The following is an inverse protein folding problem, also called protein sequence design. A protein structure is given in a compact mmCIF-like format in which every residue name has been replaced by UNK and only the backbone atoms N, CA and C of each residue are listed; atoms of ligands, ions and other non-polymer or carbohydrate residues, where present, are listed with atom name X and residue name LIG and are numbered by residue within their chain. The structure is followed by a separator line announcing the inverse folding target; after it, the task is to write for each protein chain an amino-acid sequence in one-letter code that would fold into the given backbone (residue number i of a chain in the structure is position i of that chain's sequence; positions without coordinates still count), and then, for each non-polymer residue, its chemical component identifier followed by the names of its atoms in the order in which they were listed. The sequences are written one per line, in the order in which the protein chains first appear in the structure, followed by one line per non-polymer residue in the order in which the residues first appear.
data_IF_785326697613
#
_entry.id   IF_785326697613
#
_cell.length_a   1.000
_cell.length_b   1.000
_cell.length_c   1.000
_cell.angle_alpha   90.00
_cell.angle_beta   90.00
_cell.angle_gamma   90.00
#
_symmetry.space_group_name_H-M   'P 1'
#
loop_
_entity.id
_entity.type
_entity.pdbx_description
1 polymer ?
#
# COMPACT_ATOMS: atom_id res chain seq x y z
N UNK A 1 -30.32 33.98 25.56
CA UNK A 1 -29.99 34.59 23.91
C UNK A 1 -28.09 34.50 23.93
N UNK A 2 -27.65 33.48 23.76
CA UNK A 2 -27.17 32.43 22.88
C UNK A 2 -26.94 33.04 21.60
N UNK A 3 -25.85 33.52 21.41
CA UNK A 3 -24.98 33.84 20.54
C UNK A 3 -23.85 33.54 20.23
N UNK A 4 -23.65 32.47 20.90
CA UNK A 4 -22.03 31.85 20.75
C UNK A 4 -21.79 30.42 20.50
N UNK A 5 -23.15 29.61 19.55
CA UNK A 5 -23.17 28.38 18.88
C UNK A 5 -22.74 29.06 17.73
N UNK A 6 -22.33 29.77 17.05
CA UNK A 6 -22.30 30.19 15.32
C UNK A 6 -20.94 30.05 14.44
N UNK A 7 -20.33 29.03 15.85
CA UNK A 7 -18.61 28.42 15.05
C UNK A 7 -19.20 28.25 14.21
N UNK A 8 -19.04 28.64 12.55
CA UNK A 8 -19.15 28.28 11.41
C UNK A 8 -18.08 27.38 11.36
N UNK A 9 -18.85 26.11 11.20
CA UNK A 9 -18.21 24.59 10.48
C UNK A 9 -17.72 25.12 9.33
N UNK A 10 -16.98 25.61 9.02
CA UNK A 10 -15.54 25.33 7.79
C UNK A 10 -15.92 24.39 7.21
N UNK A 11 -16.89 24.24 6.61
CA UNK A 11 -17.07 23.36 5.43
C UNK A 11 -16.29 23.57 4.79
N UNK A 12 -15.11 23.48 4.61
CA UNK A 12 -14.25 23.52 3.35
C UNK A 12 -14.91 22.83 2.41
N UNK A 13 -15.04 23.27 1.19
CA UNK A 13 -16.11 22.45 0.33
C UNK A 13 -15.02 21.56 -0.35
N UNK A 14 -15.77 20.51 -0.19
CA UNK A 14 -14.80 18.89 -0.36
C UNK A 14 -14.37 19.71 -2.16
N UNK A 15 -13.49 19.66 -2.38
CA UNK A 15 -13.09 20.02 -3.68
C UNK A 15 -13.04 19.22 -4.46
N UNK A 16 -14.37 19.66 -5.71
CA UNK A 16 -14.80 18.39 -6.41
C UNK A 16 -14.04 18.11 -7.39
N UNK A 17 -12.93 16.93 -6.58
CA UNK A 17 -11.89 16.27 -7.67
C UNK A 17 -11.74 15.75 -8.96
N UNK A 18 -11.26 16.34 -9.82
CA UNK A 18 -11.47 15.86 -11.49
C UNK A 18 -11.20 14.37 -11.19
N UNK A 19 -12.43 13.75 -11.92
CA UNK A 19 -12.36 12.14 -11.70
C UNK A 19 -10.98 11.84 -12.83
N UNK A 20 -10.65 12.44 -13.93
CA UNK A 20 -10.16 12.20 -14.64
C UNK A 20 -8.60 12.33 -14.34
N UNK A 21 -8.04 13.65 -13.27
CA UNK A 21 -7.27 13.51 -12.70
C UNK A 21 -7.00 12.57 -11.34
N UNK A 22 -7.88 12.05 -11.53
CA UNK A 22 -7.80 10.78 -10.12
C UNK A 22 -7.47 9.26 -11.36
N UNK A 23 -7.90 9.29 -12.12
CA UNK A 23 -7.21 8.25 -13.30
C UNK A 23 -6.23 8.33 -13.69
N UNK A 24 -5.80 9.71 -13.66
CA UNK A 24 -4.26 9.58 -14.36
C UNK A 24 -2.76 9.93 -13.11
N UNK A 25 -3.30 10.06 -11.97
CA UNK A 25 -2.31 9.99 -11.21
C UNK A 25 -2.27 8.75 -10.66
N UNK A 26 -3.28 7.55 -10.39
CA UNK A 26 -3.79 6.61 -10.53
C UNK A 26 -2.77 5.44 -11.78
N UNK A 27 -2.69 5.95 -12.87
CA UNK A 27 -1.84 5.28 -14.27
C UNK A 27 -0.77 5.40 -13.85
N UNK A 28 -0.53 6.86 -13.97
CA UNK A 28 1.39 6.80 -13.26
C UNK A 28 1.50 6.18 -12.43
N UNK A 29 1.13 6.11 -11.16
CA UNK A 29 1.88 5.31 -9.79
C UNK A 29 2.03 3.86 -10.18
N UNK A 30 0.77 3.19 -11.16
CA UNK A 30 0.73 2.16 -11.50
C UNK A 30 1.88 2.06 -12.28
N UNK A 31 2.10 2.52 -13.15
CA UNK A 31 3.17 2.56 -14.22
C UNK A 31 4.45 2.64 -13.96
N UNK A 32 4.56 3.74 -12.95
CA UNK A 32 5.92 3.46 -12.09
C UNK A 32 6.04 2.58 -11.40
N UNK A 33 5.09 1.76 -10.92
CA UNK A 33 5.31 0.33 -9.45
C UNK A 33 5.73 -0.77 -10.71
N UNK A 34 4.85 -0.42 -12.07
CA UNK A 34 5.26 -1.55 -12.54
C UNK A 34 6.55 -1.75 -13.46
N UNK A 35 7.03 -0.63 -14.42
CA UNK A 35 7.92 -0.23 -15.00
C UNK A 35 9.19 -0.32 -14.25
N UNK A 36 9.56 0.18 -12.72
CA UNK A 36 10.74 0.45 -12.31
C UNK A 36 11.19 -1.12 -11.76
N UNK A 37 10.32 -1.93 -11.33
CA UNK A 37 10.46 -3.07 -10.62
C UNK A 37 10.66 -4.24 -12.12
N UNK A 38 10.11 -4.32 -13.14
CA UNK A 38 10.62 -4.68 -14.40
C UNK A 38 11.88 -4.07 -14.62
N UNK A 39 12.22 -3.09 -14.49
CA UNK A 39 13.42 -2.56 -15.27
C UNK A 39 14.54 -2.94 -13.88
N UNK A 40 14.55 -3.41 -12.70
CA UNK A 40 15.29 -3.67 -11.79
C UNK A 40 15.49 -5.35 -11.71
N UNK A 41 14.65 -5.80 -11.89
CA UNK A 41 14.14 -7.14 -11.51
C UNK A 41 15.57 -8.03 -12.28
N UNK A 42 16.11 -7.91 -14.00
CA UNK A 42 17.00 -8.64 -14.30
C UNK A 42 18.48 -8.12 -13.41
N UNK A 43 18.29 -7.46 -12.90
CA UNK A 43 19.40 -6.88 -12.17
C UNK A 43 20.03 -7.37 -10.00
N UNK A 44 18.49 -7.70 -9.74
CA UNK A 44 18.33 -7.99 -8.52
C UNK A 44 16.95 -7.84 -8.46
N UNK A 45 16.37 -9.66 -8.19
CA UNK A 45 15.54 -9.77 -7.16
C UNK A 45 15.26 -9.06 -5.72
N UNK A 46 15.99 -8.94 -4.81
CA UNK A 46 15.94 -8.10 -3.74
C UNK A 46 15.97 -6.65 -3.68
N UNK A 47 16.08 -5.80 -4.71
CA UNK A 47 15.90 -4.48 -4.61
C UNK A 47 14.97 -3.85 -5.50
N UNK A 48 14.48 -5.10 -6.50
CA UNK A 48 13.29 -4.72 -7.95
C UNK A 48 12.06 -4.24 -6.56
N UNK A 49 11.32 -4.32 -6.02
CA UNK A 49 10.55 -3.93 -4.99
C UNK A 49 10.83 -2.82 -4.12
N UNK A 50 11.71 -2.67 -3.23
CA UNK A 50 12.28 -1.42 -2.97
C UNK A 50 12.57 -0.40 -3.65
N UNK A 51 13.02 -0.67 -5.18
CA UNK A 51 13.03 0.51 -5.82
C UNK A 51 11.87 0.95 -6.38
N UNK A 52 10.81 0.14 -6.72
CA UNK A 52 9.72 0.29 -7.29
C UNK A 52 9.07 1.27 -6.16
N UNK A 53 9.01 0.90 -5.14
CA UNK A 53 7.97 1.74 -4.05
C UNK A 53 8.78 3.07 -3.89
N UNK A 54 10.23 3.05 -3.75
CA UNK A 54 10.81 4.16 -3.48
C UNK A 54 10.39 5.36 -4.53
N UNK A 55 10.76 4.90 -5.73
CA UNK A 55 10.52 5.90 -7.08
C UNK A 55 8.77 6.25 -7.01
N UNK A 56 7.92 5.10 -6.57
CA UNK A 56 6.23 5.53 -6.64
C UNK A 56 6.35 6.70 -5.28
N UNK A 57 6.95 6.26 -4.55
CA UNK A 57 6.38 7.27 -2.96
C UNK A 57 7.14 8.88 -3.25
N UNK A 58 8.16 9.18 -4.24
CA UNK A 58 8.56 9.77 -4.83
C UNK A 58 7.97 10.89 -5.81
N UNK A 59 6.95 10.13 -6.98
CA UNK A 59 6.48 10.80 -7.77
C UNK A 59 5.41 11.04 -7.03
N UNK A 60 4.63 10.16 -6.27
CA UNK A 60 3.55 10.10 -5.61
C UNK A 60 3.58 11.50 -4.58
N UNK A 61 4.75 11.61 -3.82
CA UNK A 61 4.45 13.07 -3.48
C UNK A 61 4.46 14.23 -3.91
N UNK A 62 4.99 14.16 -5.12
CA UNK A 62 5.44 15.24 -6.27
C UNK A 62 3.68 15.71 -6.89
N UNK A 63 3.11 14.30 -7.34
CA UNK A 63 1.64 14.56 -7.68
C UNK A 63 0.45 14.94 -6.63
N UNK A 64 0.85 14.74 -5.46
CA UNK A 64 0.23 15.09 -4.37
C UNK A 64 0.31 16.76 -4.15
N UNK A 65 1.77 17.46 -3.95
CA UNK A 65 1.92 18.79 -4.14
C UNK A 65 1.71 19.32 -5.17
N UNK A 66 1.42 19.00 -6.87
CA UNK A 66 0.86 19.69 -7.41
C UNK A 66 -0.51 19.84 -7.36
N UNK A 67 -1.40 18.98 -6.88
CA UNK A 67 -2.76 19.25 -6.60
C UNK A 67 -3.11 19.89 -5.03
N UNK A 68 -2.01 20.27 -4.33
CA UNK A 68 -2.04 20.84 -3.24
C UNK A 68 -2.33 20.25 -2.08
N UNK A 69 -2.39 18.56 -2.11
CA UNK A 69 -2.28 17.59 -0.80
C UNK A 69 -1.18 17.04 -0.42
N UNK A 70 -1.01 16.45 0.70
CA UNK A 70 0.30 15.90 1.16
C UNK A 70 -0.23 14.58 1.43
N UNK A 71 0.40 14.07 1.99
CA UNK A 71 0.30 12.61 3.02
C UNK A 71 -0.46 12.63 3.98
N UNK A 72 -0.29 14.32 4.87
CA UNK A 72 -1.45 14.00 5.97
C UNK A 72 -3.10 13.92 5.34
N UNK A 73 -3.48 14.25 3.89
CA UNK A 73 -4.64 14.25 3.59
C UNK A 73 -4.73 12.67 3.15
N UNK A 74 -4.15 12.34 3.20
CA UNK A 74 -4.57 10.69 3.39
C UNK A 74 -4.52 9.40 3.99
N UNK A 75 -3.95 10.39 4.88
CA UNK A 75 -4.55 9.51 6.63
C UNK A 75 -2.86 9.27 7.22
N UNK A 76 -1.62 9.84 6.75
CA UNK A 76 -0.42 9.97 7.47
C UNK A 76 -0.43 11.17 8.80
N UNK A 77 -1.51 11.04 9.54
CA UNK A 77 -1.72 11.69 10.75
C UNK A 77 -1.30 11.16 11.94
N UNK A 78 -0.83 12.22 12.89
CA UNK A 78 -0.74 11.62 13.93
C UNK A 78 -1.97 11.66 14.83
N UNK A 79 -2.37 10.34 15.60
CA UNK A 79 -3.33 9.79 16.14
C UNK A 79 -4.07 10.40 17.65
N UNK A 80 -4.99 11.02 17.51
CA UNK A 80 -5.98 11.67 18.31
C UNK A 80 -6.00 10.88 19.91
N UNK A 81 -5.67 9.55 19.52
CA UNK A 81 -6.04 8.22 20.53
C UNK A 81 -5.09 7.31 20.18
N UNK A 82 -3.89 6.83 20.95
CA UNK A 82 -3.33 5.96 20.75
C UNK A 82 -4.17 4.21 21.28
N UNK A 83 -4.72 4.63 22.19
CA UNK A 83 -5.61 2.94 22.93
C UNK A 83 -6.51 3.17 21.71
N UNK A 84 -7.18 3.43 20.63
CA UNK A 84 -7.85 3.29 19.55
C UNK A 84 -6.90 2.85 18.78
N UNK A 85 -5.88 3.47 18.39
CA UNK A 85 -4.60 2.70 17.26
C UNK A 85 -4.26 1.38 17.63
N UNK A 86 -3.52 1.44 18.86
CA UNK A 86 -3.44 -0.07 19.50
C UNK A 86 -4.35 -0.74 19.30
N UNK A 87 -5.28 -0.93 20.07
CA UNK A 87 -7.13 -1.50 19.84
C UNK A 87 -7.04 -1.92 18.16
N UNK A 88 -7.69 -1.47 17.15
CA UNK A 88 -7.05 -1.22 15.70
C UNK A 88 -6.21 -2.28 15.17
N UNK A 89 -5.03 -1.70 15.37
CA UNK A 89 -3.70 -2.47 15.05
C UNK A 89 -3.57 -3.54 15.75
N UNK A 90 -4.22 -4.37 16.73
CA UNK A 90 -4.12 -5.85 17.66
C UNK A 90 -5.33 -6.12 16.23
N UNK A 91 -6.84 -5.44 16.37
CA UNK A 91 -7.65 -6.20 15.25
C UNK A 91 -7.69 -6.64 14.19
N UNK A 92 -6.44 -5.60 13.50
CA UNK A 92 -6.25 -5.97 11.91
C UNK A 92 -5.27 -6.80 12.17
N UNK A 93 -4.55 -7.11 13.11
CA UNK A 93 -3.43 -8.39 13.03
C UNK A 93 -4.28 -9.62 12.97
N UNK A 94 -5.22 -9.63 14.16
CA UNK A 94 -5.95 -10.75 14.43
C UNK A 94 -6.37 -11.34 12.91
N UNK A 95 -7.25 -10.40 12.37
CA UNK A 95 -7.86 -10.51 11.74
C UNK A 95 -7.15 -11.04 9.60
N UNK A 96 -5.69 -10.13 10.09
CA UNK A 96 -4.74 -10.50 8.65
C UNK A 96 -4.24 -12.38 8.88
N UNK A 97 -3.84 -12.31 10.62
CA UNK A 97 -3.58 -13.73 10.72
C UNK A 97 -4.57 -15.14 10.49
N UNK A 98 -6.03 -14.50 10.66
CA UNK A 98 -6.94 -15.54 10.20
C UNK A 98 -7.14 -15.56 8.92
N UNK A 99 -7.15 -14.86 7.74
CA UNK A 99 -6.90 -14.60 6.20
C UNK A 99 -6.14 -15.45 6.17
N UNK A 100 -4.76 -15.57 6.67
CA UNK A 100 -3.63 -16.00 5.79
C UNK A 100 -3.76 -17.42 6.07
N UNK A 101 -4.21 -17.74 7.30
CA UNK A 101 -4.17 -19.14 7.91
C UNK A 101 -5.56 -19.82 6.66
N UNK A 102 -6.73 -19.03 6.90
CA UNK A 102 -7.77 -19.29 5.89
C UNK A 102 -7.33 -20.04 4.31
N UNK A 103 -6.18 -18.91 4.30
CA UNK A 103 -5.84 -18.94 2.43
C UNK A 103 -4.38 -19.91 2.23
N UNK A 104 -3.77 -20.41 3.54
CA UNK A 104 -2.79 -21.64 3.52
C UNK A 104 -4.08 -22.84 3.15
N UNK A 105 -4.86 -23.02 4.15
CA UNK A 105 -5.79 -23.84 4.22
C UNK A 105 -6.44 -24.33 2.57
N UNK A 106 -6.55 -23.24 1.95
CA UNK A 106 -7.59 -22.40 0.27
C UNK A 106 -6.35 -23.31 -0.47
N UNK A 107 -4.90 -23.09 -0.39
CA UNK A 107 -3.90 -23.40 -1.05
C UNK A 107 -3.59 -24.74 -1.34
N UNK A 108 -2.80 -25.17 0.05
CA UNK A 108 -2.57 -26.81 0.15
C UNK A 108 -4.07 -27.33 -0.84
N UNK A 109 -5.15 -27.06 -0.54
CA UNK A 109 -6.10 -28.49 -1.14
C UNK A 109 -6.30 -27.82 -2.96
N UNK A 110 -6.55 -26.85 -2.92
CA UNK A 110 -6.15 -26.73 -4.83
C UNK A 110 -4.54 -26.52 -5.68
N UNK A 111 -3.31 -26.05 -5.05
CA UNK A 111 -2.61 -25.66 -5.83
C UNK A 111 -1.74 -26.85 -5.37
N UNK A 112 -0.32 -27.24 -6.04
CA UNK A 112 0.81 -27.74 -5.73
C UNK A 112 1.46 -27.13 -5.19
N UNK A 113 2.10 -27.51 -3.68
CA UNK A 113 3.14 -27.19 -3.15
C UNK A 113 4.71 -26.71 -4.43
N UNK A 114 5.22 -25.63 -4.19
CA UNK A 114 6.10 -25.30 -5.31
C UNK A 114 7.49 -24.65 -3.97
N UNK A 115 7.24 -24.89 -3.15
CA UNK A 115 8.11 -24.84 -2.03
C UNK A 115 8.36 -23.14 -2.11
N UNK A 116 9.88 -23.08 -0.98
CA UNK A 116 9.98 -21.16 -0.72
C UNK A 116 11.14 -20.97 -1.86
N UNK A 117 10.72 -19.68 -2.02
CA UNK A 117 12.41 -18.81 -2.62
C UNK A 117 13.18 -18.40 -1.39
N UNK A 118 14.60 -19.16 -2.54
CA UNK A 118 15.90 -18.83 -1.45
C UNK A 118 16.01 -17.47 -1.51
N UNK A 119 15.42 -16.52 -1.32
CA UNK A 119 15.77 -15.30 -1.54
C UNK A 119 16.29 -14.82 -0.51
N UNK A 120 16.22 -15.54 0.77
CA UNK A 120 16.35 -14.87 2.13
C UNK A 120 17.69 -15.88 2.64
N UNK A 121 18.13 -16.72 1.93
CA UNK A 121 18.98 -17.58 2.45
C UNK A 121 20.12 -17.29 3.28
N UNK A 122 20.80 -16.06 2.61
CA UNK A 122 21.58 -15.04 3.08
C UNK A 122 21.66 -14.72 4.41
N UNK A 123 20.21 -14.66 5.04
CA UNK A 123 20.05 -13.56 6.11
C UNK A 123 20.28 -14.50 7.17
N UNK A 124 20.21 -16.59 7.26
CA UNK A 124 20.21 -17.12 8.26
C UNK A 124 21.40 -16.78 8.56
N UNK A 125 21.96 -16.94 10.10
CA UNK A 125 23.36 -16.70 10.64
C UNK A 125 23.85 -15.77 10.10
N UNK A 126 23.71 -14.71 9.63
CA UNK A 126 24.31 -13.13 9.44
C UNK A 126 23.77 -11.96 9.84
N UNK A 127 24.19 -11.70 10.94
CA UNK A 127 23.63 -10.52 11.95
C UNK A 127 23.37 -9.13 10.78
N UNK A 128 24.62 -8.88 9.92
CA UNK A 128 24.56 -7.41 8.72
C UNK A 128 23.47 -7.98 7.63
N UNK A 129 23.02 -8.57 7.53
CA UNK A 129 22.65 -9.19 6.44
C UNK A 129 20.54 -9.25 6.86
N UNK A 130 20.96 -9.51 8.45
CA UNK A 130 19.46 -9.40 9.29
C UNK A 130 19.23 -7.69 9.28
N UNK A 131 20.06 -7.16 9.78
CA UNK A 131 19.83 -5.74 9.99
C UNK A 131 19.11 -4.75 8.36
N UNK A 132 20.47 -5.32 7.39
CA UNK A 132 19.50 -4.48 5.58
C UNK A 132 18.30 -5.07 5.30
N UNK A 133 18.38 -6.85 5.78
CA UNK A 133 16.73 -6.67 5.42
C UNK A 133 15.53 -5.95 6.52
N UNK A 134 15.97 -5.70 7.52
CA UNK A 134 14.97 -5.43 8.67
C UNK A 134 14.59 -4.06 8.54
N UNK A 135 15.95 -3.49 8.06
CA UNK A 135 15.64 -2.05 7.27
C UNK A 135 15.09 -1.77 6.51
N UNK A 136 14.87 -2.95 5.38
CA UNK A 136 13.84 -3.05 4.01
C UNK A 136 12.62 -3.17 4.43
N UNK A 137 12.23 -4.29 4.90
CA UNK A 137 11.17 -4.66 6.02
C UNK A 137 10.36 -3.37 6.18
N UNK A 138 10.85 -2.63 7.38
CA UNK A 138 10.24 -1.40 8.21
C UNK A 138 9.87 -0.10 7.00
N UNK A 139 11.14 0.05 6.30
CA UNK A 139 10.81 1.07 5.30
C UNK A 139 10.16 0.77 4.23
N UNK A 140 10.22 -0.37 2.85
CA UNK A 140 9.86 -0.76 1.71
C UNK A 140 8.19 -1.26 2.47
N UNK A 141 8.66 -2.45 2.99
CA UNK A 141 6.85 -3.42 3.32
C UNK A 141 6.24 -3.14 4.22
N UNK A 142 6.25 -2.46 5.23
CA UNK A 142 5.75 -1.14 5.81
C UNK A 142 5.18 0.12 5.45
N UNK A 143 6.22 1.30 5.64
CA UNK A 143 5.70 2.17 5.95
C UNK A 143 5.39 2.54 3.88
N UNK A 144 6.09 2.20 3.06
CA UNK A 144 6.16 2.79 1.49
C UNK A 144 4.72 2.11 0.86
N UNK A 145 4.61 0.87 1.80
CA UNK A 145 3.19 0.14 0.97
C UNK A 145 1.92 0.41 1.39
N UNK A 146 2.10 0.87 2.73
CA UNK A 146 0.94 1.78 3.40
C UNK A 146 0.77 2.82 3.00
N UNK A 147 1.59 3.85 2.65
CA UNK A 147 0.88 4.87 1.75
C UNK A 147 0.72 4.84 0.44
N UNK A 148 1.47 3.86 -0.38
CA UNK A 148 1.33 3.81 -2.06
C UNK A 148 -0.54 3.00 -2.03
N UNK A 149 -0.36 1.81 -1.45
CA UNK A 149 -0.84 1.06 -1.76
C UNK A 149 -2.85 1.16 -0.51
N UNK A 150 -2.88 1.46 0.42
CA UNK A 150 -3.58 1.79 1.53
C UNK A 150 -4.28 3.25 1.67
N UNK A 151 -3.11 4.26 0.93
CA UNK A 151 -3.30 5.44 1.09
C UNK A 151 -3.56 5.62 -0.15
N UNK A 152 -2.31 6.04 -1.14
CA UNK A 152 -2.61 6.41 -2.33
C UNK A 152 -3.58 5.70 -3.05
N UNK A 153 -3.55 4.97 -3.53
CA UNK A 153 -4.33 3.69 -4.83
C UNK A 153 -5.87 3.39 -4.24
N UNK A 154 -5.88 4.10 -3.29
CA UNK A 154 -7.33 3.31 -2.33
C UNK A 154 -8.14 4.85 -2.68
N UNK A 155 -7.79 6.05 -2.63
CA UNK A 155 -8.46 6.96 -2.23
C UNK A 155 -8.47 7.64 -3.84
N UNK A 156 -7.34 7.68 -4.30
CA UNK A 156 -6.86 7.52 -5.93
C UNK A 156 -8.35 6.97 -6.74
N UNK A 157 -8.62 5.29 -6.52
CA UNK A 157 -9.37 5.12 -7.12
C UNK A 157 -10.76 5.18 -6.63
N UNK A 158 -11.27 5.17 -5.39
CA UNK A 158 -12.76 5.52 -4.96
C UNK A 158 -12.79 6.99 -5.93
N UNK A 159 -12.00 8.02 -5.68
CA UNK A 159 -12.51 9.10 -6.13
C UNK A 159 -12.59 8.99 -7.65
N UNK A 160 -11.59 8.35 -8.07
CA UNK A 160 -11.55 7.93 -9.51
C UNK A 160 -13.78 7.04 -10.18
N UNK A 161 -13.78 6.29 -8.98
CA UNK A 161 -15.16 6.19 -9.21
C UNK A 161 -16.02 6.86 -8.52
N UNK A 162 -16.10 7.83 -8.07
CA UNK A 162 -16.88 9.18 -7.79
C UNK A 162 -17.49 9.00 -6.47
N UNK A 163 -16.43 8.42 -5.24
CA UNK A 163 -16.63 8.41 -4.04
C UNK A 163 -17.90 7.71 -3.11
N UNK A 164 -17.60 7.98 -1.84
CA UNK A 164 -18.95 6.97 -1.11
C UNK A 164 -18.43 5.77 -0.57
N UNK A 165 -19.14 4.89 -0.18
CA UNK A 165 -18.49 3.41 0.46
C UNK A 165 -18.57 2.36 -1.02
N UNK A 166 -19.41 2.40 -1.78
CA UNK A 166 -19.28 1.65 -2.71
C UNK A 166 -18.36 1.19 -3.70
N UNK A 167 -17.69 2.85 -3.80
CA UNK A 167 -16.38 3.16 -4.49
C UNK A 167 -15.01 2.85 -3.53
N UNK A 168 -14.94 3.06 -2.39
CA UNK A 168 -14.28 2.80 -1.59
C UNK A 168 -14.03 1.13 -1.31
N UNK A 169 -14.98 0.38 -1.18
CA UNK A 169 -15.06 -1.08 -1.01
C UNK A 169 -14.47 -1.69 -2.55
N UNK A 170 -15.33 -1.00 -3.51
CA UNK A 170 -14.42 -1.50 -5.35
C UNK A 170 -12.73 -0.97 -5.10
N UNK A 171 -12.43 0.16 -4.94
CA UNK A 171 -10.99 0.65 -4.47
C UNK A 171 -10.20 -0.41 -4.02
N UNK A 172 -10.56 -0.96 -2.42
CA UNK A 172 -10.29 -1.33 -1.57
C UNK A 172 -9.86 -3.15 -2.13
N UNK A 173 -10.73 -3.60 -3.22
CA UNK A 173 -10.83 -4.69 -3.60
C UNK A 173 -10.30 -4.66 -4.87
N UNK A 174 -9.93 -3.77 -5.54
CA UNK A 174 -8.83 -3.50 -6.74
C UNK A 174 -7.05 -3.46 -6.16
N UNK A 175 -7.32 -3.08 -5.23
CA UNK A 175 -6.05 -2.29 -4.60
C UNK A 175 -5.44 -3.80 -4.38
N UNK A 176 -6.20 -4.43 -3.45
CA UNK A 176 -5.65 -5.94 -2.96
C UNK A 176 -5.30 -6.66 -4.55
N UNK A 177 -6.27 -6.99 -5.23
CA UNK A 177 -5.82 -7.77 -6.38
C UNK A 177 -4.67 -7.10 -6.79
N UNK A 178 -4.35 -5.89 -7.18
CA UNK A 178 -3.10 -5.16 -7.73
C UNK A 178 -1.96 -5.69 -6.76
N UNK A 179 -1.93 -5.27 -5.27
CA UNK A 179 -0.89 -5.95 -4.32
C UNK A 179 -0.76 -7.15 -4.29
N UNK A 180 -1.49 -8.76 -4.64
CA UNK A 180 -1.51 -10.05 -4.36
C UNK A 180 -0.68 -10.42 -6.24
N UNK A 181 -1.03 -9.61 -7.43
CA UNK A 181 -0.15 -9.75 -8.10
C UNK A 181 1.12 -9.28 -8.09
N UNK A 182 1.47 -8.24 -7.46
CA UNK A 182 2.87 -7.72 -7.28
C UNK A 182 3.37 -9.13 -6.52
N UNK A 183 2.97 -9.55 -5.92
CA UNK A 183 3.80 -10.38 -4.92
C UNK A 183 3.45 -11.84 -5.35
N UNK A 184 2.95 -12.24 -6.67
CA UNK A 184 2.75 -13.97 -7.15
C UNK A 184 4.21 -14.11 -7.67
N UNK A 185 5.08 -13.37 -8.02
CA UNK A 185 6.34 -13.75 -8.69
C UNK A 185 7.24 -14.18 -7.63
N UNK A 186 7.09 -13.85 -6.20
CA UNK A 186 7.73 -14.21 -5.10
C UNK A 186 7.49 -15.80 -5.00
N UNK A 187 6.59 -16.73 -5.09
CA UNK A 187 5.81 -18.02 -4.94
C UNK A 187 6.43 -18.73 -5.73
N UNK A 188 7.72 -19.20 -5.73
CA UNK A 188 7.95 -20.43 -6.25
C UNK A 188 8.00 -20.24 -8.21
N UNK A 189 7.45 -19.66 -8.89
CA UNK A 189 7.88 -19.50 -10.33
C UNK A 189 9.44 -19.24 -10.32
N UNK A 190 10.35 -20.09 -10.60
CA UNK A 190 11.64 -19.80 -11.30
C UNK A 190 10.86 -19.05 -12.44
N UNK A 191 11.84 -18.29 -12.98
CA UNK A 191 11.48 -18.21 -14.03
C UNK A 191 12.66 -19.35 -15.09
N UNK A 192 12.45 -19.98 -16.20
CA UNK A 192 13.82 -21.22 -16.65
C UNK A 192 14.75 -20.46 -16.67
#
# INVERSE_FOLDING_TARGET
MSESILETERHVPARRENHAGAWQDLAIIIAVLVIVKQSVLPFSYLYAGPASTFSAMIVGTILLRRRGRGWSDLGLRWPDNWLRIAGLTILTMAAFILATQLMDFVAVRFFPDVGTSGRFDHVEGNLPAYIGIMALVWTHGSFFEELLFRAFVIDRTSTALGGGWKADLAAALVSSVFFGYRHYYYQGCTAP
#
